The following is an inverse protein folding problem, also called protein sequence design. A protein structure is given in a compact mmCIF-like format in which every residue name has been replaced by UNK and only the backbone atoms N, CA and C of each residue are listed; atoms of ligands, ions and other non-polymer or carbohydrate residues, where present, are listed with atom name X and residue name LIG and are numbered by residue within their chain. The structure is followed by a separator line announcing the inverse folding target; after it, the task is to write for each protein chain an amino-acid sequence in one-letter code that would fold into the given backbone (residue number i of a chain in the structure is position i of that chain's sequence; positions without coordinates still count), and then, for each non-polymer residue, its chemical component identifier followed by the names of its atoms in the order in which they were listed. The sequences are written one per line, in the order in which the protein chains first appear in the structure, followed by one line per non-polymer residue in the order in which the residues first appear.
data_IF_027023761991
#
_entry.id   IF_027023761991
#
_cell.length_a   1.000
_cell.length_b   1.000
_cell.length_c   1.000
_cell.angle_alpha   90.00
_cell.angle_beta   90.00
_cell.angle_gamma   90.00
#
_symmetry.space_group_name_H-M   'P 1'
#
loop_
_entity.id
_entity.type
_entity.pdbx_description
1 polymer ?
2 non-polymer ?
3 non-polymer ?
4 non-polymer ?
5 non-polymer ?
6 water ?
#
# COMPACT_ATOMS: atom_id res chain seq x y z
N UNK A 1 -22.92 -5.87 -11.24
CA UNK A 1 -23.82 -5.62 -12.41
C UNK A 1 -23.05 -5.64 -13.73
N UNK A 2 -21.79 -5.21 -13.68
CA UNK A 2 -20.93 -5.15 -14.86
C UNK A 2 -20.02 -6.39 -14.93
N UNK A 3 -19.75 -6.85 -16.15
CA UNK A 3 -19.02 -8.12 -16.34
C UNK A 3 -17.62 -8.01 -17.00
N UNK A 4 -17.22 -6.80 -17.38
CA UNK A 4 -15.85 -6.57 -17.85
C UNK A 4 -14.92 -6.37 -16.65
N UNK A 5 -13.65 -6.71 -16.81
CA UNK A 5 -12.67 -6.39 -15.79
C UNK A 5 -12.30 -4.90 -15.91
N UNK A 6 -12.44 -4.17 -14.80
CA UNK A 6 -12.10 -2.76 -14.74
C UNK A 6 -10.67 -2.64 -14.18
N UNK A 7 -9.74 -2.24 -15.02
CA UNK A 7 -8.34 -2.13 -14.64
C UNK A 7 -7.88 -0.69 -14.67
N UNK A 8 -7.13 -0.28 -13.64
CA UNK A 8 -6.51 1.04 -13.63
C UNK A 8 -5.12 0.92 -14.26
N UNK A 9 -4.79 1.87 -15.12
CA UNK A 9 -3.45 1.96 -15.68
C UNK A 9 -2.90 3.35 -15.34
N UNK A 10 -1.86 3.38 -14.50
CA UNK A 10 -1.34 4.64 -13.96
C UNK A 10 0.16 4.55 -13.62
N UNK A 11 0.85 5.69 -13.76
CA UNK A 11 2.21 5.84 -13.26
C UNK A 11 2.25 7.01 -12.27
N UNK A 12 2.79 6.78 -11.09
CA UNK A 12 2.87 7.84 -10.07
C UNK A 12 4.23 7.87 -9.37
N UNK A 13 4.54 9.01 -8.75
CA UNK A 13 5.80 9.13 -8.02
C UNK A 13 5.59 8.77 -6.54
N UNK A 14 6.61 9.02 -5.71
CA UNK A 14 6.58 8.59 -4.31
C UNK A 14 5.56 9.36 -3.43
N UNK A 15 5.01 10.44 -3.96
CA UNK A 15 3.93 11.17 -3.27
C UNK A 15 2.62 11.13 -4.07
N UNK A 16 2.49 10.16 -4.98
CA UNK A 16 1.27 9.92 -5.77
C UNK A 16 1.01 10.98 -6.83
N UNK A 17 2.02 11.79 -7.14
CA UNK A 17 1.92 12.77 -8.24
C UNK A 17 1.83 12.04 -9.57
N UNK A 18 0.85 12.41 -10.39
CA UNK A 18 0.71 11.90 -11.75
C UNK A 18 0.83 12.98 -12.83
N UNK A 19 0.66 14.25 -12.44
CA UNK A 19 0.62 15.35 -13.39
C UNK A 19 1.07 16.71 -12.89
N UNK A 20 1.48 17.55 -13.84
CA UNK A 20 1.96 18.90 -13.57
C UNK A 20 1.58 19.78 -14.76
N UNK A 21 0.86 20.87 -14.48
CA UNK A 21 0.42 21.82 -15.51
C UNK A 21 -0.19 21.12 -16.73
N UNK A 22 -1.12 20.20 -16.45
CA UNK A 22 -1.88 19.46 -17.48
C UNK A 22 -1.00 18.62 -18.42
N UNK A 23 0.10 18.09 -17.87
CA UNK A 23 1.02 17.25 -18.62
C UNK A 23 1.70 16.24 -17.67
N UNK A 24 2.54 15.38 -18.20
CA UNK A 24 3.34 14.45 -17.40
C UNK A 24 4.59 15.12 -16.85
N UNK A 25 4.92 14.88 -15.58
CA UNK A 25 6.12 15.49 -14.96
C UNK A 25 7.45 14.87 -15.40
N UNK A 26 7.40 13.72 -16.06
CA UNK A 26 8.61 12.98 -16.45
C UNK A 26 8.48 12.44 -17.86
N UNK A 27 9.62 12.05 -18.44
CA UNK A 27 9.65 11.33 -19.71
C UNK A 27 10.33 9.99 -19.47
N UNK A 28 9.62 8.90 -19.73
CA UNK A 28 10.15 7.54 -19.65
C UNK A 28 9.60 6.78 -20.84
N UNK A 29 10.30 6.84 -21.99
CA UNK A 29 9.83 6.13 -23.18
C UNK A 29 9.61 4.64 -22.94
N UNK A 30 10.47 4.02 -22.14
CA UNK A 30 10.37 2.58 -21.85
C UNK A 30 9.09 2.22 -21.08
N UNK A 31 8.70 3.10 -20.15
CA UNK A 31 7.48 2.95 -19.36
C UNK A 31 6.26 3.08 -20.27
N UNK A 32 6.32 4.04 -21.20
CA UNK A 32 5.30 4.22 -22.21
C UNK A 32 5.13 2.98 -23.11
N UNK A 33 6.25 2.30 -23.39
CA UNK A 33 6.22 1.05 -24.17
C UNK A 33 5.52 -0.08 -23.43
N UNK A 34 5.74 -0.17 -22.12
CA UNK A 34 5.03 -1.10 -21.26
C UNK A 34 3.53 -0.85 -21.31
N UNK A 35 3.15 0.42 -21.15
CA UNK A 35 1.76 0.86 -21.29
C UNK A 35 1.16 0.37 -22.61
N UNK A 36 1.82 0.67 -23.73
CA UNK A 36 1.33 0.29 -25.06
C UNK A 36 1.18 -1.23 -25.15
N UNK A 37 2.20 -1.94 -24.69
CA UNK A 37 2.19 -3.40 -24.67
C UNK A 37 1.01 -3.99 -23.88
N UNK A 38 0.77 -3.45 -22.70
CA UNK A 38 -0.27 -3.96 -21.78
C UNK A 38 -1.68 -3.62 -22.24
N UNK A 39 -1.84 -2.49 -22.92
CA UNK A 39 -3.16 -1.98 -23.26
C UNK A 39 -3.62 -2.30 -24.70
N UNK A 40 -2.70 -2.79 -25.54
CA UNK A 40 -3.00 -3.29 -26.88
C UNK A 40 -4.36 -3.98 -26.97
N UNK A 41 -5.20 -3.55 -27.90
CA UNK A 41 -6.45 -4.25 -28.20
C UNK A 41 -7.52 -4.20 -27.12
N UNK A 42 -7.42 -3.22 -26.22
CA UNK A 42 -8.39 -3.04 -25.13
C UNK A 42 -8.84 -1.58 -25.06
N UNK A 43 -10.10 -1.33 -24.65
CA UNK A 43 -10.52 0.06 -24.58
C UNK A 43 -9.73 0.87 -23.56
N UNK A 44 -9.43 2.12 -23.93
CA UNK A 44 -8.87 3.11 -23.01
C UNK A 44 -9.95 4.10 -22.62
N UNK A 45 -10.17 4.26 -21.32
CA UNK A 45 -11.13 5.21 -20.79
C UNK A 45 -10.36 6.43 -20.30
N UNK A 46 -10.60 7.58 -20.92
CA UNK A 46 -9.81 8.78 -20.60
C UNK A 46 -10.69 9.95 -20.20
N UNK A 47 -10.28 10.67 -19.15
CA UNK A 47 -10.92 11.94 -18.82
C UNK A 47 -10.72 12.91 -19.97
N UNK A 48 -11.67 13.81 -20.18
CA UNK A 48 -11.57 14.79 -21.28
C UNK A 48 -10.24 15.56 -21.27
N UNK A 49 -9.78 15.96 -20.09
CA UNK A 49 -8.52 16.72 -19.99
C UNK A 49 -7.31 15.86 -20.34
N UNK A 50 -7.28 14.64 -19.81
CA UNK A 50 -6.29 13.64 -20.22
C UNK A 50 -6.27 13.46 -21.74
N UNK A 51 -7.44 13.25 -22.36
CA UNK A 51 -7.47 13.03 -23.80
C UNK A 51 -6.90 14.21 -24.60
N UNK A 52 -7.31 15.43 -24.25
CA UNK A 52 -6.94 16.61 -25.04
C UNK A 52 -5.45 16.92 -24.95
N UNK A 53 -4.82 16.55 -23.84
CA UNK A 53 -3.38 16.63 -23.70
C UNK A 53 -2.67 15.63 -24.61
N UNK A 54 -3.21 14.42 -24.71
CA UNK A 54 -2.68 13.38 -25.61
C UNK A 54 -2.77 13.87 -27.06
N UNK A 55 -3.96 14.34 -27.45
CA UNK A 55 -4.14 15.12 -28.68
C UNK A 55 -4.64 14.36 -29.89
N UNK A 56 -4.62 13.03 -29.80
CA UNK A 56 -4.95 12.17 -30.93
C UNK A 56 -5.51 10.84 -30.42
N UNK A 57 -6.35 10.17 -31.23
CA UNK A 57 -6.74 8.81 -30.89
C UNK A 57 -5.53 7.89 -30.89
N UNK A 58 -5.44 7.01 -29.90
CA UNK A 58 -4.37 6.03 -29.83
C UNK A 58 -4.75 4.78 -30.62
N UNK A 59 -3.85 4.31 -31.50
CA UNK A 59 -4.20 3.25 -32.47
C UNK A 59 -4.41 1.87 -31.84
N UNK A 60 -5.24 1.05 -32.48
CA UNK A 60 -5.45 -0.34 -32.05
C UNK A 60 -6.31 -0.51 -30.80
N UNK A 61 -6.94 0.57 -30.35
CA UNK A 61 -7.75 0.56 -29.14
C UNK A 61 -9.01 1.41 -29.33
N UNK A 62 -10.09 1.03 -28.65
CA UNK A 62 -11.26 1.90 -28.56
C UNK A 62 -10.90 3.04 -27.61
N UNK A 63 -10.98 4.27 -28.11
CA UNK A 63 -10.73 5.44 -27.28
C UNK A 63 -12.03 6.02 -26.75
N UNK A 64 -12.24 5.94 -25.45
CA UNK A 64 -13.48 6.46 -24.85
C UNK A 64 -13.20 7.64 -23.95
N UNK A 65 -13.79 8.78 -24.31
CA UNK A 65 -13.57 10.04 -23.62
C UNK A 65 -14.73 10.36 -22.68
N UNK A 66 -14.40 10.58 -21.40
CA UNK A 66 -15.41 10.90 -20.39
C UNK A 66 -15.52 12.41 -20.17
N UNK A 67 -16.70 12.95 -20.45
CA UNK A 67 -16.98 14.39 -20.35
C UNK A 67 -18.43 14.62 -19.95
N UNK A 68 -18.72 15.76 -19.33
CA UNK A 68 -20.10 16.14 -19.00
C UNK A 68 -20.75 16.89 -20.17
N UNK A 69 -19.93 17.21 -21.16
CA UNK A 69 -20.34 17.95 -22.35
C UNK A 69 -21.12 17.07 -23.34
N UNK A 70 -22.44 17.29 -23.40
CA UNK A 70 -23.33 16.48 -24.24
C UNK A 70 -23.17 16.75 -25.75
N UNK A 71 -22.44 17.80 -26.10
CA UNK A 71 -22.17 18.11 -27.50
C UNK A 71 -20.76 17.78 -27.96
N UNK A 72 -19.96 17.19 -27.06
CA UNK A 72 -18.56 16.87 -27.33
C UNK A 72 -18.44 15.74 -28.36
N UNK A 73 -17.66 15.97 -29.41
CA UNK A 73 -17.36 14.96 -30.43
C UNK A 73 -15.92 15.04 -30.88
N UNK A 74 -15.29 13.88 -31.05
CA UNK A 74 -13.94 13.78 -31.57
C UNK A 74 -13.88 12.64 -32.60
N UNK A 75 -13.30 12.95 -33.77
CA UNK A 75 -13.14 11.97 -34.85
C UNK A 75 -12.26 10.81 -34.39
N UNK A 76 -12.76 9.58 -34.57
CA UNK A 76 -12.03 8.37 -34.22
C UNK A 76 -12.13 7.99 -32.75
N UNK A 77 -12.98 8.70 -32.01
CA UNK A 77 -13.17 8.47 -30.58
C UNK A 77 -14.64 8.26 -30.25
N UNK A 78 -14.90 7.55 -29.16
CA UNK A 78 -16.25 7.46 -28.62
C UNK A 78 -16.36 8.35 -27.38
N UNK A 79 -17.55 8.89 -27.15
CA UNK A 79 -17.78 9.79 -26.02
C UNK A 79 -18.81 9.22 -25.05
N UNK A 80 -18.45 9.18 -23.77
CA UNK A 80 -19.35 8.78 -22.68
C UNK A 80 -19.45 9.92 -21.66
N UNK A 81 -20.54 9.95 -20.91
CA UNK A 81 -20.81 11.07 -20.03
C UNK A 81 -21.01 10.63 -18.58
N UNK A 82 -20.85 9.34 -18.34
CA UNK A 82 -20.99 8.77 -17.01
C UNK A 82 -20.34 7.40 -16.93
N UNK A 83 -20.17 6.92 -15.71
CA UNK A 83 -19.68 5.55 -15.48
C UNK A 83 -20.59 4.53 -16.16
N UNK A 84 -21.91 4.70 -15.99
CA UNK A 84 -22.88 3.73 -16.51
C UNK A 84 -22.88 3.68 -18.04
N UNK A 85 -22.72 4.84 -18.67
CA UNK A 85 -22.61 4.90 -20.12
C UNK A 85 -21.35 4.19 -20.63
N UNK A 86 -20.24 4.33 -19.90
CA UNK A 86 -19.03 3.57 -20.20
C UNK A 86 -19.34 2.07 -20.10
N UNK A 87 -20.04 1.68 -19.04
CA UNK A 87 -20.37 0.27 -18.83
C UNK A 87 -21.25 -0.27 -19.96
N UNK A 88 -22.21 0.53 -20.40
CA UNK A 88 -23.01 0.17 -21.56
C UNK A 88 -22.16 0.00 -22.82
N UNK A 89 -21.31 0.98 -23.11
CA UNK A 89 -20.44 0.91 -24.29
C UNK A 89 -19.48 -0.28 -24.24
N UNK A 90 -19.10 -0.70 -23.04
CA UNK A 90 -18.10 -1.76 -22.87
C UNK A 90 -18.66 -3.08 -22.32
N UNK A 91 -19.98 -3.24 -22.36
CA UNK A 91 -20.63 -4.41 -21.73
C UNK A 91 -20.13 -5.77 -22.24
N UNK A 92 -19.60 -5.82 -23.44
CA UNK A 92 -19.10 -7.08 -24.01
C UNK A 92 -17.58 -7.24 -24.01
N UNK A 93 -16.88 -6.26 -23.43
CA UNK A 93 -15.43 -6.27 -23.40
C UNK A 93 -14.92 -7.16 -22.29
N UNK A 94 -13.77 -7.80 -22.53
CA UNK A 94 -13.15 -8.64 -21.51
C UNK A 94 -12.53 -7.77 -20.41
N UNK A 95 -11.81 -6.72 -20.82
CA UNK A 95 -11.11 -5.87 -19.89
C UNK A 95 -11.05 -4.46 -20.43
N UNK A 96 -11.26 -3.48 -19.55
CA UNK A 96 -11.07 -2.09 -19.93
C UNK A 96 -10.02 -1.43 -19.03
N UNK A 97 -9.35 -0.43 -19.60
CA UNK A 97 -8.32 0.30 -18.90
C UNK A 97 -8.71 1.74 -18.61
N UNK A 98 -8.85 2.05 -17.33
CA UNK A 98 -9.03 3.41 -16.87
C UNK A 98 -7.65 4.04 -16.93
N UNK A 99 -7.53 5.04 -17.80
CA UNK A 99 -6.25 5.61 -18.21
C UNK A 99 -6.00 6.99 -17.60
N UNK A 100 -6.90 7.45 -16.73
CA UNK A 100 -6.74 8.76 -16.08
C UNK A 100 -7.47 9.91 -16.75
N UNK A 101 -7.34 11.13 -16.23
CA UNK A 101 -6.52 11.41 -15.05
C UNK A 101 -7.23 11.25 -13.72
N UNK A 102 -6.89 12.13 -12.77
CA UNK A 102 -7.31 11.99 -11.39
C UNK A 102 -8.84 11.99 -11.20
N UNK A 103 -9.53 12.90 -11.87
CA UNK A 103 -10.99 12.96 -11.74
C UNK A 103 -11.63 11.66 -12.19
N UNK A 104 -11.12 11.09 -13.28
CA UNK A 104 -11.59 9.82 -13.82
C UNK A 104 -11.20 8.61 -12.96
N UNK A 105 -10.00 8.62 -12.37
CA UNK A 105 -9.62 7.58 -11.41
C UNK A 105 -10.56 7.59 -10.20
N UNK A 106 -10.84 8.79 -9.68
CA UNK A 106 -11.79 8.96 -8.59
C UNK A 106 -13.15 8.38 -8.95
N UNK A 107 -13.59 8.69 -10.17
CA UNK A 107 -14.89 8.30 -10.68
C UNK A 107 -15.07 6.77 -10.71
N UNK A 108 -14.06 6.06 -11.19
CA UNK A 108 -14.14 4.62 -11.35
C UNK A 108 -13.57 3.81 -10.17
N UNK A 109 -13.11 4.50 -9.12
CA UNK A 109 -12.48 3.86 -7.96
C UNK A 109 -13.32 2.79 -7.24
N UNK A 110 -14.64 3.02 -7.06
CA UNK A 110 -15.44 1.94 -6.45
C UNK A 110 -15.54 0.65 -7.27
N UNK A 111 -15.15 0.68 -8.55
CA UNK A 111 -15.37 -0.47 -9.45
C UNK A 111 -14.10 -1.18 -9.90
N UNK A 112 -12.92 -0.67 -9.51
CA UNK A 112 -11.65 -1.23 -9.97
C UNK A 112 -11.38 -2.64 -9.44
N UNK A 113 -11.05 -3.56 -10.36
CA UNK A 113 -10.78 -4.97 -10.04
C UNK A 113 -9.27 -5.27 -10.08
N UNK A 114 -8.54 -4.50 -10.88
CA UNK A 114 -7.11 -4.76 -11.10
C UNK A 114 -6.36 -3.45 -11.30
N UNK A 115 -5.18 -3.38 -10.68
CA UNK A 115 -4.38 -2.17 -10.71
C UNK A 115 -3.00 -2.41 -11.32
N UNK A 116 -2.74 -1.77 -12.46
CA UNK A 116 -1.41 -1.75 -13.06
C UNK A 116 -0.78 -0.40 -12.73
N UNK A 117 0.12 -0.41 -11.76
CA UNK A 117 0.67 0.83 -11.23
C UNK A 117 2.19 0.83 -11.28
N UNK A 118 2.73 1.82 -11.99
CA UNK A 118 4.16 2.05 -12.02
C UNK A 118 4.50 3.05 -10.92
N UNK A 119 5.48 2.69 -10.10
CA UNK A 119 5.89 3.54 -9.00
C UNK A 119 7.28 4.10 -9.27
N UNK A 120 7.37 5.41 -9.36
CA UNK A 120 8.61 6.09 -9.71
C UNK A 120 9.27 6.63 -8.45
N UNK A 121 10.53 6.27 -8.26
CA UNK A 121 11.26 6.57 -7.03
C UNK A 121 11.94 7.93 -7.11
N UNK A 122 11.11 8.97 -7.08
CA UNK A 122 11.53 10.35 -7.23
C UNK A 122 10.36 11.20 -6.77
N UNK A 123 10.66 12.36 -6.20
CA UNK A 123 9.61 13.28 -5.76
C UNK A 123 9.57 14.49 -6.71
N UNK A 124 8.59 14.48 -7.61
CA UNK A 124 8.39 15.55 -8.59
C UNK A 124 7.54 16.68 -8.03
N UNK A 125 7.65 17.86 -8.64
CA UNK A 125 6.68 18.93 -8.43
C UNK A 125 5.45 18.57 -9.22
N UNK A 126 4.28 18.70 -8.60
CA UNK A 126 3.06 18.35 -9.30
C UNK A 126 1.82 18.98 -8.70
N UNK A 127 0.72 18.86 -9.43
CA UNK A 127 -0.56 19.43 -9.00
C UNK A 127 -1.72 18.41 -9.03
N UNK A 128 -1.47 17.26 -9.66
CA UNK A 128 -2.50 16.24 -9.85
C UNK A 128 -2.02 14.91 -9.26
N UNK A 129 -2.90 14.25 -8.51
CA UNK A 129 -2.52 13.10 -7.69
C UNK A 129 -3.41 11.89 -7.93
N UNK A 130 -2.82 10.71 -7.84
CA UNK A 130 -3.58 9.47 -7.85
C UNK A 130 -4.25 9.32 -6.48
N UNK A 131 -5.55 8.98 -6.44
CA UNK A 131 -6.22 8.86 -5.13
C UNK A 131 -5.62 7.76 -4.26
N UNK A 132 -5.69 7.98 -2.95
CA UNK A 132 -5.35 6.96 -1.95
C UNK A 132 -6.27 5.76 -2.13
N UNK A 133 -5.72 4.56 -1.91
CA UNK A 133 -6.50 3.33 -1.98
C UNK A 133 -6.27 2.45 -0.75
N UNK A 134 -7.35 1.83 -0.27
CA UNK A 134 -7.27 0.78 0.73
C UNK A 134 -7.03 -0.52 -0.02
N UNK A 135 -5.91 -1.17 0.29
CA UNK A 135 -5.47 -2.38 -0.41
C UNK A 135 -5.85 -3.67 0.32
N UNK A 136 -6.70 -3.55 1.35
CA UNK A 136 -7.27 -4.72 2.03
C UNK A 136 -8.00 -5.58 1.00
N UNK A 137 -7.71 -6.87 1.04
CA UNK A 137 -8.22 -7.86 0.06
C UNK A 137 -7.73 -7.64 -1.38
N UNK A 138 -6.51 -7.11 -1.50
CA UNK A 138 -5.78 -7.10 -2.76
C UNK A 138 -4.50 -7.89 -2.58
N UNK A 139 -3.96 -8.41 -3.68
CA UNK A 139 -2.69 -9.10 -3.66
C UNK A 139 -1.84 -8.68 -4.85
N UNK A 140 -0.57 -8.39 -4.59
CA UNK A 140 0.40 -8.12 -5.65
C UNK A 140 0.65 -9.42 -6.41
N UNK A 141 0.40 -9.39 -7.72
CA UNK A 141 0.56 -10.58 -8.57
C UNK A 141 1.72 -10.46 -9.57
N UNK A 142 2.32 -9.27 -9.63
CA UNK A 142 3.46 -9.03 -10.49
C UNK A 142 4.25 -7.82 -10.02
N UNK A 143 5.57 -7.96 -9.99
CA UNK A 143 6.47 -6.84 -9.75
C UNK A 143 7.79 -7.02 -10.53
N UNK A 144 8.24 -5.95 -11.17
CA UNK A 144 9.48 -5.99 -11.93
C UNK A 144 10.09 -4.59 -12.00
N UNK A 145 11.42 -4.52 -11.99
CA UNK A 145 12.14 -3.25 -12.10
C UNK A 145 12.07 -2.74 -13.54
N UNK A 146 11.75 -1.47 -13.70
CA UNK A 146 11.75 -0.84 -15.02
C UNK A 146 13.16 -0.58 -15.52
N UNK A 147 13.29 -0.33 -16.82
CA UNK A 147 14.60 -0.05 -17.41
C UNK A 147 15.06 1.38 -17.07
N UNK A 148 16.20 1.47 -16.39
CA UNK A 148 16.82 2.75 -16.10
C UNK A 148 18.08 2.89 -16.96
N UNK A 149 18.09 3.89 -17.82
CA UNK A 149 19.22 4.15 -18.71
C UNK A 149 19.31 5.62 -19.07
N UNK A 150 20.20 5.95 -20.00
CA UNK A 150 20.41 7.32 -20.44
C UNK A 150 19.13 7.98 -20.94
N UNK A 151 18.25 7.20 -21.54
CA UNK A 151 16.95 7.69 -22.01
C UNK A 151 15.79 7.57 -21.00
N UNK A 152 16.01 6.85 -19.90
CA UNK A 152 15.02 6.65 -18.85
C UNK A 152 15.67 6.94 -17.50
N UNK A 153 15.72 8.24 -17.14
CA UNK A 153 16.65 8.67 -16.10
C UNK A 153 16.18 8.53 -14.64
N UNK A 154 15.12 7.76 -14.40
CA UNK A 154 14.64 7.53 -13.04
C UNK A 154 14.55 6.04 -12.72
N UNK A 155 14.59 5.72 -11.43
CA UNK A 155 14.29 4.39 -10.94
C UNK A 155 12.79 4.25 -10.75
N UNK A 156 12.24 3.11 -11.18
CA UNK A 156 10.81 2.87 -11.09
C UNK A 156 10.53 1.37 -11.22
N UNK A 157 9.37 0.95 -10.72
CA UNK A 157 8.99 -0.46 -10.74
C UNK A 157 7.56 -0.60 -11.27
N UNK A 158 7.33 -1.65 -12.05
CA UNK A 158 5.98 -2.05 -12.45
C UNK A 158 5.38 -2.94 -11.37
N UNK A 159 4.15 -2.61 -10.97
CA UNK A 159 3.40 -3.42 -10.03
C UNK A 159 2.03 -3.74 -10.60
N UNK A 160 1.55 -4.96 -10.39
CA UNK A 160 0.18 -5.33 -10.69
C UNK A 160 -0.47 -5.93 -9.45
N UNK A 161 -1.62 -5.35 -9.05
CA UNK A 161 -2.41 -5.86 -7.94
C UNK A 161 -3.78 -6.34 -8.42
N UNK A 162 -4.25 -7.44 -7.86
CA UNK A 162 -5.58 -7.96 -8.15
C UNK A 162 -6.47 -7.99 -6.91
N UNK A 163 -7.70 -7.51 -7.08
CA UNK A 163 -8.71 -7.57 -6.05
C UNK A 163 -9.10 -9.04 -5.86
N UNK A 164 -9.14 -9.45 -4.59
CA UNK A 164 -9.57 -10.80 -4.24
C UNK A 164 -11.09 -10.79 -4.08
N UNK A 165 -11.57 -9.79 -3.34
CA UNK A 165 -12.98 -9.59 -3.09
C UNK A 165 -13.70 -8.96 -4.29
N UNK B 1 -14.88 -8.31 25.12
CA UNK B 1 -15.05 -7.19 26.08
C UNK B 1 -14.41 -5.89 25.56
N UNK B 2 -13.21 -6.02 24.99
CA UNK B 2 -12.51 -4.90 24.38
C UNK B 2 -13.01 -4.74 22.94
N UNK B 3 -13.00 -3.51 22.44
CA UNK B 3 -13.58 -3.23 21.13
C UNK B 3 -12.65 -2.49 20.17
N UNK B 4 -11.39 -2.33 20.56
CA UNK B 4 -10.36 -1.90 19.64
C UNK B 4 -9.87 -3.12 18.84
N UNK B 5 -9.46 -2.87 17.59
CA UNK B 5 -8.76 -3.87 16.80
C UNK B 5 -7.38 -4.01 17.43
N UNK B 6 -7.03 -5.22 17.84
CA UNK B 6 -5.71 -5.52 18.37
C UNK B 6 -4.87 -6.10 17.23
N UNK B 7 -3.91 -5.30 16.77
CA UNK B 7 -3.09 -5.68 15.61
C UNK B 7 -1.64 -5.90 16.02
N UNK B 8 -1.04 -6.99 15.54
CA UNK B 8 0.39 -7.22 15.73
C UNK B 8 1.17 -6.58 14.59
N UNK B 9 2.19 -5.79 14.92
CA UNK B 9 3.10 -5.24 13.93
C UNK B 9 4.49 -5.83 14.20
N UNK B 10 4.97 -6.66 13.29
CA UNK B 10 6.24 -7.38 13.47
C UNK B 10 6.98 -7.63 12.15
N UNK B 11 8.32 -7.71 12.24
CA UNK B 11 9.16 -8.20 11.15
C UNK B 11 10.02 -9.35 11.63
N UNK B 12 9.98 -10.48 10.93
CA UNK B 12 10.75 -11.66 11.34
C UNK B 12 11.43 -12.33 10.15
N UNK B 13 12.43 -13.16 10.44
CA UNK B 13 13.15 -13.89 9.39
C UNK B 13 12.56 -15.30 9.18
N UNK B 14 13.21 -16.08 8.32
CA UNK B 14 12.73 -17.42 7.99
C UNK B 14 12.51 -18.35 9.19
N UNK B 15 13.24 -18.11 10.29
CA UNK B 15 13.11 -18.91 11.53
C UNK B 15 12.45 -18.15 12.68
N UNK B 16 11.68 -17.11 12.35
CA UNK B 16 10.94 -16.30 13.32
C UNK B 16 11.82 -15.42 14.24
N UNK B 17 13.07 -15.24 13.89
CA UNK B 17 13.94 -14.36 14.65
C UNK B 17 13.48 -12.92 14.47
N UNK B 18 13.35 -12.20 15.58
CA UNK B 18 13.03 -10.76 15.56
C UNK B 18 14.14 -9.89 16.18
N UNK B 19 15.02 -10.49 16.99
CA UNK B 19 16.04 -9.71 17.67
C UNK B 19 17.33 -10.45 18.00
N UNK B 20 18.41 -9.67 18.08
CA UNK B 20 19.70 -10.18 18.55
C UNK B 20 20.36 -9.15 19.47
N UNK B 21 20.82 -9.63 20.64
CA UNK B 21 21.49 -8.78 21.65
C UNK B 21 20.73 -7.48 21.94
N UNK B 22 19.42 -7.60 22.16
CA UNK B 22 18.53 -6.49 22.49
C UNK B 22 18.43 -5.40 21.39
N UNK B 23 18.56 -5.83 20.14
CA UNK B 23 18.52 -4.91 19.00
C UNK B 23 17.96 -5.67 17.79
N UNK B 24 17.79 -4.98 16.67
CA UNK B 24 17.38 -5.60 15.41
C UNK B 24 18.57 -6.24 14.68
N UNK B 25 18.37 -7.44 14.12
CA UNK B 25 19.45 -8.13 13.40
C UNK B 25 19.76 -7.57 12.00
N UNK B 26 18.89 -6.70 11.47
CA UNK B 26 19.00 -6.18 10.11
C UNK B 26 18.65 -4.69 10.09
N UNK B 27 19.02 -4.02 9.00
CA UNK B 27 18.62 -2.64 8.75
C UNK B 27 17.92 -2.56 7.40
N UNK B 28 16.64 -2.21 7.43
CA UNK B 28 15.83 -2.03 6.24
C UNK B 28 15.05 -0.73 6.41
N UNK B 29 15.66 0.39 5.97
CA UNK B 29 14.97 1.68 6.10
C UNK B 29 13.61 1.72 5.41
N UNK B 30 13.48 1.05 4.27
CA UNK B 30 12.23 1.01 3.53
C UNK B 30 11.13 0.27 4.31
N UNK B 31 11.50 -0.80 5.00
CA UNK B 31 10.58 -1.56 5.85
C UNK B 31 10.09 -0.66 7.00
N UNK B 32 11.00 0.16 7.53
CA UNK B 32 10.70 1.11 8.61
C UNK B 32 9.69 2.17 8.19
N UNK B 33 9.79 2.60 6.92
CA UNK B 33 8.88 3.57 6.33
C UNK B 33 7.47 2.98 6.20
N UNK B 34 7.40 1.70 5.88
CA UNK B 34 6.11 0.97 5.86
C UNK B 34 5.50 0.96 7.26
N UNK B 35 6.32 0.60 8.26
CA UNK B 35 5.90 0.61 9.66
C UNK B 35 5.33 2.00 10.06
N UNK B 36 6.10 3.05 9.77
CA UNK B 36 5.73 4.42 10.10
C UNK B 36 4.36 4.81 9.53
N UNK B 37 4.17 4.52 8.24
CA UNK B 37 2.93 4.87 7.54
C UNK B 37 1.74 4.05 8.04
N UNK B 38 1.93 2.74 8.22
CA UNK B 38 0.86 1.86 8.70
C UNK B 38 0.40 2.24 10.12
N UNK B 39 1.33 2.70 10.95
CA UNK B 39 1.04 2.92 12.37
C UNK B 39 0.71 4.37 12.76
N UNK B 40 0.97 5.33 11.86
CA UNK B 40 0.74 6.75 12.16
C UNK B 40 -0.67 7.00 12.68
N UNK B 41 -0.76 7.78 13.75
CA UNK B 41 -2.03 8.12 14.38
C UNK B 41 -2.72 7.00 15.18
N UNK B 42 -1.96 5.97 15.53
CA UNK B 42 -2.47 4.83 16.32
C UNK B 42 -1.56 4.51 17.50
N UNK B 43 -2.12 4.00 18.62
CA UNK B 43 -1.23 3.68 19.74
C UNK B 43 -0.24 2.57 19.41
N UNK B 44 0.99 2.72 19.90
CA UNK B 44 2.00 1.65 19.84
C UNK B 44 2.14 1.07 21.25
N UNK B 45 1.96 -0.24 21.36
CA UNK B 45 2.13 -0.94 22.64
C UNK B 45 3.49 -1.63 22.64
N UNK B 46 4.40 -1.18 23.52
CA UNK B 46 5.76 -1.72 23.49
C UNK B 46 6.16 -2.33 24.82
N UNK B 47 6.85 -3.47 24.76
CA UNK B 47 7.50 -4.02 25.95
C UNK B 47 8.57 -3.06 26.44
N UNK B 48 8.80 -3.03 27.75
CA UNK B 48 9.77 -2.10 28.34
C UNK B 48 11.15 -2.22 27.66
N UNK B 49 11.58 -3.45 27.37
CA UNK B 49 12.89 -3.64 26.73
C UNK B 49 12.89 -3.11 25.29
N UNK B 50 11.82 -3.41 24.55
CA UNK B 50 11.63 -2.83 23.22
C UNK B 50 11.71 -1.30 23.27
N UNK B 51 10.97 -0.67 24.18
CA UNK B 51 10.98 0.78 24.25
C UNK B 51 12.38 1.35 24.53
N UNK B 52 13.06 0.81 25.54
CA UNK B 52 14.35 1.37 25.96
C UNK B 52 15.44 1.28 24.89
N UNK B 53 15.33 0.26 24.04
CA UNK B 53 16.20 0.11 22.88
C UNK B 53 15.93 1.20 21.85
N UNK B 54 14.64 1.50 21.64
CA UNK B 54 14.22 2.56 20.70
C UNK B 54 14.77 3.91 21.19
N UNK B 55 14.56 4.19 22.48
CA UNK B 55 15.24 5.28 23.16
C UNK B 55 14.49 6.58 23.29
N UNK B 56 13.41 6.73 22.54
CA UNK B 56 12.67 7.99 22.47
C UNK B 56 11.21 7.73 22.13
N UNK B 57 10.29 8.64 22.54
CA UNK B 57 8.91 8.52 22.08
C UNK B 57 8.84 8.67 20.56
N UNK B 58 8.06 7.82 19.91
CA UNK B 58 7.85 7.94 18.47
C UNK B 58 6.71 8.92 18.20
N UNK B 59 6.92 9.90 17.30
CA UNK B 59 5.99 11.03 17.11
C UNK B 59 4.68 10.64 16.43
N UNK B 60 3.61 11.36 16.75
CA UNK B 60 2.32 11.17 16.10
C UNK B 60 1.55 9.94 16.54
N UNK B 61 1.98 9.33 17.64
CA UNK B 61 1.36 8.12 18.16
C UNK B 61 1.41 8.13 19.68
N UNK B 62 0.38 7.56 20.32
CA UNK B 62 0.41 7.30 21.75
C UNK B 62 1.42 6.17 21.98
N UNK B 63 2.46 6.45 22.75
CA UNK B 63 3.44 5.44 23.12
C UNK B 63 3.10 4.82 24.47
N UNK B 64 2.69 3.56 24.47
CA UNK B 64 2.37 2.87 25.70
C UNK B 64 3.38 1.77 26.02
N UNK B 65 4.04 1.91 27.18
CA UNK B 65 5.10 1.00 27.62
C UNK B 65 4.60 0.03 28.68
N UNK B 66 4.75 -1.27 28.40
CA UNK B 66 4.29 -2.32 29.30
C UNK B 66 5.45 -2.79 30.19
N UNK B 67 5.28 -2.64 31.50
CA UNK B 67 6.29 -3.00 32.49
C UNK B 67 5.61 -3.44 33.79
N UNK B 68 6.29 -4.30 34.56
CA UNK B 68 5.79 -4.70 35.88
C UNK B 68 6.16 -3.68 36.97
N UNK B 69 7.03 -2.75 36.59
CA UNK B 69 7.57 -1.72 37.48
C UNK B 69 6.55 -0.61 37.72
N UNK B 70 5.96 -0.59 38.91
CA UNK B 70 4.90 0.37 39.22
C UNK B 70 5.42 1.81 39.46
N UNK B 71 6.74 1.96 39.50
CA UNK B 71 7.35 3.29 39.63
C UNK B 71 7.92 3.82 38.32
N UNK B 72 7.80 3.03 37.25
CA UNK B 72 8.35 3.39 35.94
C UNK B 72 7.63 4.58 35.31
N UNK B 73 8.41 5.60 34.92
CA UNK B 73 7.89 6.81 34.26
C UNK B 73 8.82 7.26 33.15
N UNK B 74 8.25 7.67 32.02
CA UNK B 74 8.99 8.18 30.86
C UNK B 74 8.27 9.39 30.27
N UNK B 75 9.04 10.44 30.02
CA UNK B 75 8.54 11.71 29.48
C UNK B 75 7.95 11.53 28.07
N UNK B 76 6.68 11.86 27.91
CA UNK B 76 6.01 11.75 26.61
C UNK B 76 5.45 10.37 26.32
N UNK B 77 5.47 9.50 27.32
CA UNK B 77 4.94 8.13 27.18
C UNK B 77 3.92 7.80 28.27
N UNK B 78 3.05 6.85 27.97
CA UNK B 78 2.14 6.31 28.97
C UNK B 78 2.64 4.94 29.41
N UNK B 79 2.42 4.62 30.68
CA UNK B 79 2.86 3.35 31.24
C UNK B 79 1.68 2.48 31.68
N UNK B 80 1.67 1.24 31.22
CA UNK B 80 0.69 0.24 31.63
C UNK B 80 1.41 -0.97 32.26
N UNK B 81 0.71 -1.73 33.08
CA UNK B 81 1.36 -2.82 33.83
C UNK B 81 0.69 -4.16 33.60
N UNK B 82 -0.31 -4.17 32.71
CA UNK B 82 -1.02 -5.40 32.36
C UNK B 82 -1.76 -5.22 31.05
N UNK B 83 -2.25 -6.33 30.51
CA UNK B 83 -3.10 -6.31 29.34
C UNK B 83 -4.34 -5.47 29.60
N UNK B 84 -4.98 -5.70 30.76
CA UNK B 84 -6.24 -5.05 31.09
C UNK B 84 -6.07 -3.54 31.22
N UNK B 85 -4.96 -3.11 31.82
CA UNK B 85 -4.65 -1.69 31.91
C UNK B 85 -4.42 -1.05 30.53
N UNK B 86 -3.79 -1.79 29.62
CA UNK B 86 -3.70 -1.35 28.22
C UNK B 86 -5.10 -1.18 27.63
N UNK B 87 -5.96 -2.18 27.84
CA UNK B 87 -7.33 -2.12 27.32
C UNK B 87 -8.11 -0.95 27.89
N UNK B 88 -7.92 -0.65 29.17
CA UNK B 88 -8.53 0.53 29.77
C UNK B 88 -8.03 1.81 29.09
N UNK B 89 -6.70 1.96 28.98
CA UNK B 89 -6.10 3.12 28.31
C UNK B 89 -6.55 3.27 26.86
N UNK B 90 -6.83 2.15 26.20
CA UNK B 90 -7.12 2.14 24.77
C UNK B 90 -8.57 1.82 24.44
N UNK B 91 -9.46 1.85 25.44
CA UNK B 91 -10.87 1.46 25.28
C UNK B 91 -11.60 2.16 24.13
N UNK B 92 -11.28 3.41 23.85
CA UNK B 92 -11.97 4.18 22.80
C UNK B 92 -11.24 4.21 21.45
N UNK B 93 -10.12 3.52 21.36
CA UNK B 93 -9.29 3.54 20.16
C UNK B 93 -9.86 2.64 19.08
N UNK B 94 -9.66 3.06 17.82
CA UNK B 94 -10.09 2.29 16.66
C UNK B 94 -9.25 1.01 16.54
N UNK B 95 -7.93 1.19 16.60
CA UNK B 95 -7.00 0.09 16.40
C UNK B 95 -5.74 0.38 17.20
N UNK B 96 -5.17 -0.67 17.79
CA UNK B 96 -3.89 -0.52 18.46
C UNK B 96 -2.86 -1.48 17.89
N UNK B 97 -1.60 -1.06 17.92
CA UNK B 97 -0.52 -1.86 17.38
C UNK B 97 0.41 -2.43 18.47
N UNK B 98 0.40 -3.76 18.58
CA UNK B 98 1.35 -4.46 19.45
C UNK B 98 2.67 -4.51 18.69
N UNK B 99 3.66 -3.81 19.24
CA UNK B 99 4.88 -3.45 18.54
C UNK B 99 6.08 -4.26 19.02
N UNK B 100 5.83 -5.22 19.91
CA UNK B 100 6.90 -6.09 20.43
C UNK B 100 7.50 -5.64 21.76
N UNK B 101 8.50 -6.37 22.26
CA UNK B 101 9.03 -7.58 21.61
C UNK B 101 8.35 -8.88 22.00
N UNK B 102 9.13 -9.95 22.08
CA UNK B 102 8.56 -11.30 22.21
C UNK B 102 7.68 -11.49 23.45
N UNK B 103 8.11 -10.96 24.59
CA UNK B 103 7.32 -11.11 25.81
C UNK B 103 5.97 -10.44 25.71
N UNK B 104 5.95 -9.28 25.05
CA UNK B 104 4.71 -8.55 24.81
C UNK B 104 3.82 -9.19 23.72
N UNK B 105 4.42 -9.77 22.69
CA UNK B 105 3.64 -10.53 21.68
C UNK B 105 2.95 -11.72 22.35
N UNK B 106 3.71 -12.50 23.15
CA UNK B 106 3.18 -13.62 23.92
C UNK B 106 2.00 -13.18 24.80
N UNK B 107 2.17 -12.01 25.42
CA UNK B 107 1.20 -11.45 26.35
C UNK B 107 -0.14 -11.14 25.69
N UNK B 108 -0.10 -10.58 24.48
CA UNK B 108 -1.32 -10.16 23.80
C UNK B 108 -1.83 -11.18 22.78
N UNK B 109 -1.15 -12.32 22.68
CA UNK B 109 -1.47 -13.34 21.65
C UNK B 109 -2.92 -13.88 21.68
N UNK B 110 -3.50 -14.10 22.86
CA UNK B 110 -4.91 -14.53 22.86
C UNK B 110 -5.91 -13.50 22.30
N UNK B 111 -5.49 -12.25 22.13
CA UNK B 111 -6.41 -11.17 21.78
C UNK B 111 -6.22 -10.60 20.38
N UNK B 112 -5.23 -11.09 19.64
CA UNK B 112 -4.88 -10.51 18.34
C UNK B 112 -5.94 -10.75 17.26
N UNK B 113 -6.38 -9.67 16.62
CA UNK B 113 -7.40 -9.74 15.56
C UNK B 113 -6.76 -9.67 14.17
N UNK B 114 -5.62 -8.98 14.08
CA UNK B 114 -5.01 -8.69 12.79
C UNK B 114 -3.49 -8.73 12.90
N UNK B 115 -2.86 -9.30 11.88
CA UNK B 115 -1.41 -9.46 11.87
C UNK B 115 -0.77 -8.77 10.66
N UNK B 116 0.06 -7.77 10.94
CA UNK B 116 0.89 -7.16 9.91
C UNK B 116 2.28 -7.73 10.11
N UNK B 117 2.66 -8.65 9.24
CA UNK B 117 3.92 -9.36 9.40
C UNK B 117 4.80 -9.28 8.16
N UNK B 118 6.00 -8.72 8.35
CA UNK B 118 7.00 -8.71 7.32
C UNK B 118 7.86 -9.96 7.44
N UNK B 119 7.98 -10.70 6.34
CA UNK B 119 8.76 -11.93 6.33
C UNK B 119 10.03 -11.70 5.55
N UNK B 120 11.17 -11.88 6.22
CA UNK B 120 12.48 -11.64 5.61
C UNK B 120 13.14 -12.96 5.22
N UNK B 121 13.52 -13.03 3.95
CA UNK B 121 13.99 -14.29 3.36
C UNK B 121 15.48 -14.43 3.56
N UNK B 122 15.85 -14.61 4.83
CA UNK B 122 17.25 -14.72 5.26
C UNK B 122 17.21 -15.38 6.65
N UNK B 123 18.24 -16.15 6.98
CA UNK B 123 18.35 -16.76 8.31
C UNK B 123 19.42 -16.05 9.13
N UNK B 124 18.99 -15.14 10.01
CA UNK B 124 19.88 -14.35 10.88
C UNK B 124 20.23 -15.11 12.14
N UNK B 125 21.36 -14.75 12.75
CA UNK B 125 21.69 -15.17 14.11
C UNK B 125 20.81 -14.35 15.03
N UNK B 126 20.22 -15.00 16.03
CA UNK B 126 19.29 -14.29 16.91
C UNK B 126 19.01 -15.00 18.22
N UNK B 127 18.44 -14.27 19.16
CA UNK B 127 18.11 -14.80 20.48
C UNK B 127 16.63 -14.62 20.86
N UNK B 128 15.91 -13.83 20.06
CA UNK B 128 14.53 -13.47 20.36
C UNK B 128 13.62 -13.77 19.18
N UNK B 129 12.49 -14.42 19.46
CA UNK B 129 11.65 -15.03 18.44
C UNK B 129 10.19 -14.59 18.54
N UNK B 130 9.54 -14.49 17.38
CA UNK B 130 8.11 -14.26 17.32
C UNK B 130 7.42 -15.59 17.62
N UNK B 131 6.40 -15.59 18.50
CA UNK B 131 5.77 -16.87 18.86
C UNK B 131 5.09 -17.53 17.68
N UNK B 132 5.10 -18.87 17.69
CA UNK B 132 4.34 -19.68 16.75
C UNK B 132 2.87 -19.34 16.83
N UNK B 133 2.23 -19.33 15.68
CA UNK B 133 0.80 -19.14 15.61
C UNK B 133 0.23 -20.20 14.68
N UNK B 134 -0.94 -20.73 15.04
CA UNK B 134 -1.68 -21.53 14.10
C UNK B 134 -2.51 -20.56 13.28
N UNK B 135 -2.27 -20.59 11.96
CA UNK B 135 -2.88 -19.65 11.01
C UNK B 135 -4.13 -20.21 10.33
N UNK B 136 -4.70 -21.27 10.91
CA UNK B 136 -5.81 -22.00 10.28
C UNK B 136 -7.08 -21.15 10.11
N UNK B 137 -7.46 -20.41 11.15
CA UNK B 137 -8.62 -19.50 11.08
C UNK B 137 -8.30 -18.12 10.50
N UNK B 138 -7.09 -17.96 10.00
CA UNK B 138 -6.58 -16.68 9.52
C UNK B 138 -6.57 -16.59 8.01
N UNK B 139 -6.94 -15.41 7.49
CA UNK B 139 -7.00 -15.19 6.06
C UNK B 139 -6.03 -14.08 5.65
N UNK B 140 -5.18 -14.36 4.65
CA UNK B 140 -4.30 -13.35 4.08
C UNK B 140 -5.10 -12.35 3.25
N UNK B 141 -5.07 -11.08 3.66
CA UNK B 141 -5.83 -10.04 2.96
C UNK B 141 -4.94 -9.06 2.18
N UNK B 142 -3.62 -9.19 2.31
CA UNK B 142 -2.69 -8.37 1.57
C UNK B 142 -1.32 -9.03 1.54
N UNK B 143 -0.68 -8.98 0.38
CA UNK B 143 0.73 -9.37 0.22
C UNK B 143 1.39 -8.52 -0.89
N UNK B 144 2.63 -8.10 -0.64
CA UNK B 144 3.38 -7.24 -1.56
C UNK B 144 4.89 -7.41 -1.31
N UNK B 145 5.68 -7.43 -2.37
CA UNK B 145 7.14 -7.54 -2.24
C UNK B 145 7.70 -6.22 -1.71
N UNK B 146 8.58 -6.32 -0.71
CA UNK B 146 9.30 -5.15 -0.20
C UNK B 146 10.38 -4.70 -1.17
N UNK B 147 10.83 -3.45 -1.00
CA UNK B 147 11.87 -2.89 -1.85
C UNK B 147 13.25 -3.46 -1.49
N UNK B 148 13.88 -4.12 -2.45
CA UNK B 148 15.25 -4.61 -2.29
C UNK B 148 16.18 -3.79 -3.17
N UNK B 149 17.15 -3.12 -2.54
CA UNK B 149 18.13 -2.25 -3.24
C UNK B 149 19.42 -2.14 -2.39
N UNK B 150 20.32 -1.22 -2.77
CA UNK B 150 21.61 -1.08 -2.09
C UNK B 150 21.47 -0.76 -0.60
N UNK B 151 20.38 -0.07 -0.24
CA UNK B 151 20.12 0.31 1.14
C UNK B 151 19.22 -0.68 1.87
N UNK B 152 18.63 -1.59 1.10
CA UNK B 152 17.74 -2.63 1.65
C UNK B 152 18.16 -4.01 1.14
N UNK B 153 19.20 -4.58 1.76
CA UNK B 153 19.96 -5.66 1.11
C UNK B 153 19.41 -7.08 1.30
N UNK B 154 18.13 -7.21 1.66
CA UNK B 154 17.51 -8.53 1.77
C UNK B 154 16.20 -8.56 0.98
N UNK B 155 15.78 -9.77 0.60
CA UNK B 155 14.46 -10.01 0.05
C UNK B 155 13.48 -10.21 1.22
N UNK B 156 12.31 -9.61 1.11
CA UNK B 156 11.28 -9.66 2.14
C UNK B 156 9.91 -9.25 1.57
N UNK B 157 8.85 -9.70 2.23
CA UNK B 157 7.49 -9.45 1.77
C UNK B 157 6.64 -8.94 2.93
N UNK B 158 5.71 -8.04 2.61
CA UNK B 158 4.70 -7.57 3.57
C UNK B 158 3.49 -8.47 3.47
N UNK B 159 3.03 -8.97 4.61
CA UNK B 159 1.82 -9.77 4.66
C UNK B 159 0.88 -9.19 5.69
N UNK B 160 -0.42 -9.22 5.40
CA UNK B 160 -1.44 -8.86 6.37
C UNK B 160 -2.47 -9.98 6.46
N UNK B 161 -2.73 -10.45 7.68
CA UNK B 161 -3.73 -11.50 7.90
C UNK B 161 -4.82 -10.97 8.83
N UNK B 162 -6.07 -11.33 8.55
CA UNK B 162 -7.19 -11.00 9.42
C UNK B 162 -7.82 -12.28 9.98
N UNK B 163 -8.06 -12.30 11.29
CA UNK B 163 -8.69 -13.45 11.94
C UNK B 163 -10.16 -13.51 11.55
N UNK B 164 -10.60 -14.65 11.06
CA UNK B 164 -12.00 -14.83 10.70
C UNK B 164 -12.89 -15.05 11.92
N UNK B 165 -12.39 -15.89 12.84
CA UNK B 165 -13.12 -16.33 14.03
C UNK B 165 -12.83 -15.45 15.25
#
# INVERSE_FOLDING_TARGET
HHHMRVSFMVAMDENRVIGKDNNLPWRLPSELQYVKKTTMGHPLIMGRKNYEAIGRPLPGRRNIIVTRNEGYHVEGCEVAHSVEEVFELCKNEEEIFIFGGAQIYDLFLPYVDKLYITKIHHAFEGDTFFPEMDMTNWKEVFVEKGLTDEKNPYTYYYHVYEKQQ
HHHMRVSFMVAMDENRVIGKDNNLPWRLPSELQYVKKTTMGHPLIMGRKNYEAIGRPLPGRRNIIVTRNEGYHVEGCEVAHSVEEVFELCKNEEEIFIFGGAQIYDLFLPYVDKLYITKIHHAFEGDTFFPEMDMTNWKEVFVEKGLTDEKNPYTYYYHVYEKQQ
#
